data_IF_829831427253
#
_entry.id   IF_829831427253
#
_cell.length_a   1.000
_cell.length_b   1.000
_cell.length_c   1.000
_cell.angle_alpha   90.00
_cell.angle_beta   90.00
_cell.angle_gamma   90.00
#
_symmetry.space_group_name_H-M   'P 1'
#
loop_
_entity.id
_entity.type
_entity.pdbx_description
1 polymer ?
#
# COMPACT_ATOMS: atom_id res chain seq x y z
N UNK A 1 -28.22 31.40 14.56
CA UNK A 1 -28.01 30.54 13.14
C UNK A 1 -26.53 29.94 13.04
N UNK A 2 -26.72 29.03 12.85
CA UNK A 2 -25.30 27.69 12.99
C UNK A 2 -24.95 27.71 11.09
N UNK A 3 -23.27 28.39 11.30
CA UNK A 3 -22.84 27.99 9.63
C UNK A 3 -22.77 26.40 9.86
N UNK A 4 -23.56 25.98 9.04
CA UNK A 4 -22.93 24.55 8.84
C UNK A 4 -22.02 24.48 7.70
N UNK A 5 -20.54 24.73 7.97
CA UNK A 5 -19.36 24.81 6.90
C UNK A 5 -20.28 23.41 5.96
N UNK A 6 -20.22 23.82 4.66
CA UNK A 6 -20.04 22.43 3.55
C UNK A 6 -18.63 21.83 3.79
N UNK A 7 -18.66 20.56 4.52
CA UNK A 7 -17.06 19.98 3.96
C UNK A 7 -17.33 19.94 2.26
N UNK A 8 -16.58 20.80 1.65
CA UNK A 8 -15.82 20.15 0.57
C UNK A 8 -15.19 19.11 0.13
N UNK A 9 -16.09 18.01 -0.33
CA UNK A 9 -15.35 16.86 -0.77
C UNK A 9 -14.23 17.24 -1.28
N UNK A 10 -12.86 16.81 -0.92
CA UNK A 10 -11.75 17.00 -1.36
C UNK A 10 -11.90 15.88 -2.43
N UNK A 11 -11.36 16.30 -3.67
CA UNK A 11 -10.99 15.22 -5.05
C UNK A 11 -9.79 14.78 -4.67
N UNK A 12 -9.68 13.58 -4.18
CA UNK A 12 -8.52 13.19 -4.28
C UNK A 12 -7.97 12.17 -5.60
N UNK A 13 -6.61 12.10 -6.05
CA UNK A 13 -6.27 11.72 -7.22
C UNK A 13 -7.02 10.21 -7.54
N UNK A 14 -7.17 10.16 -8.86
CA UNK A 14 -7.99 8.73 -8.93
C UNK A 14 -7.34 7.37 -8.49
N UNK A 15 -5.76 7.21 -8.87
CA UNK A 15 -5.01 5.98 -8.09
C UNK A 15 -5.28 5.90 -6.24
N UNK A 16 -5.43 6.88 -5.82
CA UNK A 16 -6.01 6.61 -4.17
C UNK A 16 -7.33 6.27 -4.14
N UNK A 17 -8.21 6.10 -4.84
CA UNK A 17 -9.71 5.84 -4.92
C UNK A 17 -9.46 4.72 -5.57
N UNK A 18 -8.56 3.97 -6.31
CA UNK A 18 -8.22 2.51 -6.75
C UNK A 18 -7.79 2.20 -5.89
N UNK A 19 -6.79 2.19 -4.94
CA UNK A 19 -6.12 1.17 -3.92
C UNK A 19 -7.16 1.60 -2.76
N UNK A 20 -8.03 2.36 -2.64
CA UNK A 20 -8.78 2.57 -1.81
C UNK A 20 -10.24 1.40 -1.41
N UNK A 21 -10.50 1.42 -2.91
CA UNK A 21 -11.45 0.18 -3.11
C UNK A 21 -10.51 -1.25 -3.22
N UNK A 22 -9.65 -1.59 -3.31
CA UNK A 22 -8.75 -2.92 -2.68
C UNK A 22 -8.38 -2.76 -1.85
N UNK A 23 -8.63 -2.05 -0.88
CA UNK A 23 -8.18 -1.94 0.70
C UNK A 23 -9.59 -2.45 1.48
N UNK A 24 -10.48 -1.79 0.84
CA UNK A 24 -12.16 -1.92 1.71
C UNK A 24 -11.97 -3.81 1.22
N UNK A 25 -11.82 -3.83 0.14
CA UNK A 25 -12.05 -5.64 -0.18
C UNK A 25 -11.17 -6.61 0.67
N UNK A 26 -9.68 -6.13 0.99
CA UNK A 26 -8.82 -6.65 1.65
C UNK A 26 -9.29 -6.98 2.83
N UNK A 27 -9.70 -5.77 3.36
CA UNK A 27 -10.16 -5.52 5.07
C UNK A 27 -11.94 -6.45 5.61
N UNK A 28 -12.46 -6.91 4.64
CA UNK A 28 -13.24 -7.94 4.95
C UNK A 28 -12.85 -9.15 5.72
N UNK A 29 -13.79 -9.50 6.82
CA UNK A 29 -13.62 -11.03 7.28
C UNK A 29 -12.94 -11.97 6.60
N UNK A 30 -14.35 -12.22 5.33
CA UNK A 30 -14.14 -13.09 4.36
C UNK A 30 -12.87 -13.47 3.36
N UNK A 31 -12.88 -12.16 2.66
CA UNK A 31 -11.30 -11.88 2.41
C UNK A 31 -9.62 -12.68 3.21
N UNK A 32 -10.33 -12.12 4.49
CA UNK A 32 -8.81 -12.26 5.39
C UNK A 32 -8.63 -13.71 5.62
N UNK A 33 -9.81 -14.24 5.82
CA UNK A 33 -10.19 -15.80 5.71
C UNK A 33 -9.51 -16.44 4.81
N UNK A 34 -10.21 -16.21 3.47
CA UNK A 34 -9.65 -16.77 2.16
C UNK A 34 -8.29 -16.77 2.42
N UNK A 35 -8.01 -15.51 1.98
CA UNK A 35 -6.26 -15.40 2.51
C UNK A 35 -5.47 -15.86 3.19
N UNK A 36 -5.86 -16.69 4.43
CA UNK A 36 -5.17 -17.65 5.30
C UNK A 36 -5.77 -18.99 5.08
N UNK A 37 -6.88 -19.45 4.73
CA UNK A 37 -6.74 -20.77 3.77
C UNK A 37 -6.19 -20.68 2.60
N UNK A 38 -5.97 -20.08 1.85
CA UNK A 38 -4.93 -20.07 -0.11
C UNK A 38 -3.61 -20.65 0.65
N UNK A 39 -3.04 -19.70 1.84
CA UNK A 39 -1.93 -19.84 2.65
C UNK A 39 -1.64 -21.39 2.77
N UNK A 40 -2.73 -21.89 4.10
CA UNK A 40 -2.68 -23.14 4.71
C UNK A 40 -2.85 -24.17 3.50
N UNK A 41 -4.01 -23.90 3.11
CA UNK A 41 -3.78 -24.95 2.16
C UNK A 41 -3.67 -25.34 0.66
N UNK A 42 -3.32 -24.45 0.00
CA UNK A 42 -2.53 -24.20 -2.16
C UNK A 42 -1.07 -23.92 -1.46
N UNK A 43 -0.75 -23.42 -1.11
CA UNK A 43 0.37 -23.08 -0.67
C UNK A 43 1.15 -23.80 0.52
N UNK A 44 0.88 -24.34 1.09
CA UNK A 44 1.30 -24.97 2.49
C UNK A 44 2.36 -24.83 3.24
N UNK A 45 2.08 -23.31 3.38
CA UNK A 45 2.87 -22.43 3.94
C UNK A 45 2.01 -21.22 4.67
N UNK A 46 1.97 -21.44 6.23
CA UNK A 46 0.82 -20.89 6.82
C UNK A 46 1.53 -19.99 6.88
N UNK A 47 0.73 -18.57 7.19
CA UNK A 47 1.05 -17.17 7.52
C UNK A 47 0.58 -16.41 8.66
N UNK A 48 -0.64 -17.59 9.48
CA UNK A 48 -0.95 -17.29 10.68
C UNK A 48 0.52 -17.50 12.27
N UNK A 49 0.22 -16.42 12.50
CA UNK A 49 1.31 -16.16 14.18
C UNK A 49 2.40 -15.77 13.44
N UNK A 50 2.85 -15.65 12.03
CA UNK A 50 4.06 -14.63 11.92
C UNK A 50 3.88 -13.53 12.43
N UNK A 51 5.17 -12.35 12.58
CA UNK A 51 5.36 -11.58 13.21
C UNK A 51 5.05 -10.76 11.74
N UNK A 52 5.23 -9.64 11.86
CA UNK A 52 4.97 -8.62 10.40
C UNK A 52 6.08 -8.37 9.48
N UNK A 53 7.41 -8.59 10.28
CA UNK A 53 8.45 -9.14 10.08
C UNK A 53 8.97 -10.09 8.54
N UNK A 54 8.22 -11.45 9.55
CA UNK A 54 8.10 -12.79 8.73
C UNK A 54 7.57 -12.58 7.89
N UNK A 55 6.01 -11.51 7.78
CA UNK A 55 5.22 -11.92 6.75
C UNK A 55 5.75 -11.03 5.55
N UNK A 56 6.52 -10.02 5.86
CA UNK A 56 7.53 -9.27 4.58
C UNK A 56 8.82 -10.33 4.06
N UNK A 57 8.84 -10.93 4.71
CA UNK A 57 9.73 -12.45 4.36
C UNK A 57 8.99 -13.58 3.59
N UNK A 58 8.14 -13.60 3.91
CA UNK A 58 7.48 -14.26 3.16
C UNK A 58 6.55 -14.15 2.46
N UNK A 59 5.91 -12.65 1.80
CA UNK A 59 6.14 -11.97 1.01
C UNK A 59 6.93 -12.18 -0.26
N UNK A 60 8.36 -11.72 0.01
CA UNK A 60 9.58 -12.49 -1.14
C UNK A 60 9.80 -13.69 -1.39
N UNK A 61 9.27 -15.02 -0.85
CA UNK A 61 9.12 -16.09 -1.38
C UNK A 61 8.01 -16.47 -2.39
N UNK A 62 7.26 -15.33 -2.50
CA UNK A 62 5.86 -15.82 -4.03
C UNK A 62 5.97 -14.48 -4.57
N UNK A 63 6.54 -13.53 -4.24
CA UNK A 63 6.72 -12.02 -5.77
C UNK A 63 8.03 -11.72 -5.60
N UNK A 64 7.90 -11.59 -6.90
CA UNK A 64 9.65 -11.13 -7.65
C UNK A 64 9.34 -9.87 -8.14
N UNK A 65 10.23 -8.88 -8.22
CA UNK A 65 10.10 -7.45 -8.57
C UNK A 65 10.14 -7.33 -10.18
N UNK A 66 9.39 -6.75 -10.75
CA UNK A 66 9.97 -6.83 -12.48
C UNK A 66 9.98 -5.07 -12.95
N UNK A 67 10.17 -5.51 -14.05
CA UNK A 67 10.35 -3.69 -14.36
C UNK A 67 9.40 -4.62 -15.86
N UNK A 68 9.18 -5.52 -16.41
CA UNK A 68 8.79 -5.72 -17.37
C UNK A 68 7.28 -5.76 -17.10
N UNK A 69 6.56 -5.77 -18.84
CA UNK A 69 4.91 -5.83 -18.52
C UNK A 69 3.93 -6.49 -17.83
N UNK A 70 3.27 -6.06 -16.84
CA UNK A 70 2.62 -7.27 -16.34
C UNK A 70 1.33 -7.22 -17.10
N UNK A 71 0.88 -8.78 -16.68
CA UNK A 71 0.13 -9.34 -17.55
C UNK A 71 -1.52 -8.27 -17.24
N UNK A 72 -2.32 -8.60 -18.19
CA UNK A 72 -3.65 -7.81 -18.18
C UNK A 72 -4.55 -8.72 -18.39
N UNK A 73 -5.79 -8.63 -17.43
CA UNK A 73 -5.99 -7.62 -16.48
C UNK A 73 -4.58 -7.44 -15.05
N UNK A 74 -4.22 -6.38 -14.74
CA UNK A 74 -3.22 -6.52 -13.90
C UNK A 74 -4.17 -6.99 -12.35
N UNK A 75 -3.10 -7.73 -11.33
CA UNK A 75 -3.73 -8.59 -10.13
C UNK A 75 -4.17 -7.11 -9.22
N UNK A 76 -5.15 -7.32 -8.60
CA UNK A 76 -5.36 -6.13 -7.69
C UNK A 76 -5.38 -6.55 -6.59
N UNK A 77 -5.63 -7.96 -5.47
CA UNK A 77 -5.69 -8.26 -4.40
C UNK A 77 -4.39 -9.55 -4.36
N UNK A 78 -3.80 -9.71 -2.69
CA UNK A 78 -3.26 -10.33 -2.68
C UNK A 78 -3.45 -11.78 -3.28
N UNK A 79 -3.94 -12.88 -3.37
CA UNK A 79 -4.31 -13.81 -3.72
C UNK A 79 -3.98 -14.09 -5.49
N UNK A 80 -4.78 -12.89 -5.94
CA UNK A 80 -4.34 -12.81 -7.96
C UNK A 80 -2.74 -12.31 -7.91
N UNK A 81 -2.18 -11.59 -6.65
CA UNK A 81 -0.57 -11.16 -7.21
C UNK A 81 0.08 -12.63 -6.77
N UNK A 82 -0.20 -13.18 -5.75
CA UNK A 82 1.01 -14.49 -5.57
C UNK A 82 0.80 -15.71 -6.63
N UNK A 83 -0.43 -16.05 -7.61
CA UNK A 83 -0.69 -16.07 -8.91
C UNK A 83 0.30 -15.77 -10.14
N UNK A 84 0.04 -14.64 -9.95
CA UNK A 84 0.93 -13.97 -10.86
C UNK A 84 1.93 -13.47 -10.92
N UNK A 85 2.85 -13.87 -9.61
CA UNK A 85 4.57 -14.23 -9.00
C UNK A 85 5.34 -12.98 -9.06
N UNK A 86 4.88 -12.10 -10.10
CA UNK A 86 5.45 -10.91 -10.32
C UNK A 86 4.77 -9.34 -10.18
N UNK A 87 5.22 -8.64 -9.97
CA UNK A 87 5.16 -7.82 -9.33
C UNK A 87 5.76 -6.12 -9.34
N UNK A 88 5.35 -4.84 -9.20
CA UNK A 88 5.43 -3.30 -9.23
C UNK A 88 5.53 -3.33 -7.62
N UNK A 89 5.87 -2.25 -6.96
CA UNK A 89 5.72 -1.50 -5.77
C UNK A 89 4.42 -1.59 -5.57
N UNK A 90 3.20 -1.06 -6.21
CA UNK A 90 1.93 -1.35 -6.20
C UNK A 90 1.31 -2.91 -5.98
N UNK A 91 2.01 -3.97 -6.70
CA UNK A 91 1.58 -5.51 -5.89
C UNK A 91 2.24 -5.95 -4.40
N UNK A 92 3.18 -5.20 -4.39
CA UNK A 92 4.06 -5.44 -2.88
C UNK A 92 3.31 -4.86 -1.74
N UNK A 93 3.41 -4.12 -2.19
CA UNK A 93 1.88 -2.93 -1.28
C UNK A 93 0.66 -3.64 -0.87
N UNK A 94 0.46 -4.11 -1.90
CA UNK A 94 -1.47 -4.77 -1.99
C UNK A 94 -0.90 -6.28 -1.45
N UNK A 95 0.15 -6.77 -1.44
CA UNK A 95 0.36 -8.17 -1.11
C UNK A 95 0.73 -7.88 0.35
N UNK A 96 1.50 -6.87 1.09
CA UNK A 96 2.01 -7.02 2.47
C UNK A 96 1.00 -6.41 3.34
N UNK A 97 0.28 -5.55 2.42
CA UNK A 97 -0.97 -5.22 3.43
C UNK A 97 -2.28 -6.39 3.84
N UNK A 98 -2.31 -6.95 2.96
CA UNK A 98 -3.15 -7.91 2.84
C UNK A 98 -2.83 -9.09 3.87
N UNK A 99 -1.15 -9.44 3.98
CA UNK A 99 -1.27 -10.30 4.98
C UNK A 99 -1.17 -9.69 5.99
N UNK A 100 -0.58 -8.53 6.63
CA UNK A 100 -0.67 -7.82 7.86
C UNK A 100 -2.48 -8.08 8.04
N UNK A 101 -3.17 -7.60 7.44
CA UNK A 101 -4.61 -7.68 7.67
C UNK A 101 -4.99 -8.58 8.80
N UNK A 102 -4.84 -9.84 7.19
CA UNK A 102 -5.55 -11.06 7.38
C UNK A 102 -4.48 -11.84 8.92
N UNK A 103 -3.05 -11.22 9.41
CA UNK A 103 -2.77 -10.98 10.91
C UNK A 103 -3.24 -10.34 11.92
N UNK A 104 -4.29 -9.23 11.76
CA UNK A 104 -5.00 -8.60 12.73
C UNK A 104 -4.07 -7.79 13.05
N UNK A 105 -2.91 -7.37 12.37
CA UNK A 105 -2.43 -6.05 12.46
C UNK A 105 -3.07 -4.52 11.94
N UNK A 106 -2.70 -3.51 12.50
CA UNK A 106 -3.58 -2.23 11.90
C UNK A 106 -2.37 -1.46 10.94
N UNK A 107 -3.06 -1.24 9.44
CA UNK A 107 -1.67 -1.02 8.75
C UNK A 107 -2.72 0.05 7.48
N UNK A 108 -1.90 0.74 6.85
CA UNK A 108 -2.74 1.38 5.58
C UNK A 108 -1.34 1.40 4.62
N UNK A 109 -1.95 1.76 3.40
CA UNK A 109 -1.05 1.97 2.14
C UNK A 109 -1.08 3.28 2.39
N UNK A 110 0.62 3.53 1.73
CA UNK A 110 0.64 5.12 1.63
C UNK A 110 0.90 5.32 0.31
N UNK A 111 0.78 6.30 -0.67
CA UNK A 111 0.67 5.88 -2.02
C UNK A 111 1.17 8.12 -2.40
N UNK A 112 2.06 7.76 -3.04
CA UNK A 112 2.86 8.79 -3.61
C UNK A 112 2.22 9.02 -4.34
N UNK A 113 2.07 10.35 -4.88
CA UNK A 113 1.11 10.97 -5.89
C UNK A 113 1.82 12.38 -6.26
N UNK A 114 2.61 12.29 -7.37
CA UNK A 114 2.97 13.47 -7.82
C UNK A 114 1.71 14.18 -8.63
N UNK A 115 1.94 15.52 -8.43
CA UNK A 115 0.96 16.50 -8.89
C UNK A 115 1.49 17.35 -10.19
N UNK A 116 2.83 16.74 -11.00
CA UNK A 116 3.22 17.19 -11.91
C UNK A 116 1.95 18.54 -12.62
N UNK A 117 2.32 20.07 -12.61
CA UNK A 117 1.60 20.75 -13.69
C UNK A 117 2.17 20.83 -15.03
N UNK A 118 2.95 20.12 -14.97
CA UNK A 118 3.04 19.56 -17.00
C UNK A 118 2.70 17.69 -16.80
N UNK A 119 1.43 18.51 -17.33
CA UNK A 119 0.63 16.98 -17.90
C UNK A 119 1.46 16.00 -19.28
N UNK A 120 2.37 16.95 -20.23
CA UNK A 120 3.57 16.41 -20.99
C UNK A 120 4.19 15.33 -20.36
N UNK A 121 4.46 15.53 -18.94
CA UNK A 121 6.14 14.47 -18.10
C UNK A 121 4.70 13.53 -17.62
N UNK A 122 4.91 12.42 -17.84
CA UNK A 122 4.22 10.94 -17.50
C UNK A 122 4.98 11.08 -15.98
N UNK A 123 4.04 11.14 -15.23
CA UNK A 123 4.24 11.17 -13.58
C UNK A 123 5.46 10.01 -13.41
N UNK A 124 6.81 10.39 -13.06
CA UNK A 124 7.61 10.02 -13.08
C UNK A 124 7.44 8.76 -11.40
N UNK A 125 6.81 8.05 -11.74
CA UNK A 125 6.55 6.68 -10.47
C UNK A 125 6.08 7.19 -9.14
N UNK A 126 4.53 7.60 -9.27
CA UNK A 126 3.71 6.77 -8.23
C UNK A 126 4.40 5.72 -7.08
N UNK A 127 5.25 6.05 -6.11
CA UNK A 127 5.59 4.63 -5.14
C UNK A 127 4.43 4.52 -4.17
N UNK A 128 4.20 3.27 -4.07
CA UNK A 128 3.22 2.37 -3.18
C UNK A 128 4.31 1.77 -1.90
N UNK A 129 3.93 2.37 -0.73
CA UNK A 129 4.13 1.62 0.44
C UNK A 129 3.28 1.37 1.57
N UNK A 130 3.59 0.72 2.25
CA UNK A 130 2.75 0.44 3.58
C UNK A 130 3.40 1.10 4.77
N UNK A 131 2.14 1.07 6.07
CA UNK A 131 2.48 1.99 7.31
C UNK A 131 1.96 0.59 8.57
N UNK A 132 2.66 0.49 9.04
CA UNK A 132 2.25 -0.48 9.88
C UNK A 132 1.83 0.46 11.55
N UNK A 133 0.84 0.00 12.42
CA UNK A 133 0.59 0.48 13.88
C UNK A 133 1.77 -0.40 15.02
N UNK A 134 2.59 -0.25 15.44
CA UNK A 134 3.22 -0.44 15.96
C UNK A 134 3.63 0.33 17.68
N UNK A 135 3.18 -0.28 19.03
CA UNK A 135 3.73 0.57 19.81
C UNK A 135 3.00 2.25 19.72
N UNK A 136 1.97 2.14 19.41
CA UNK A 136 1.63 3.85 19.26
C UNK A 136 1.93 4.43 18.16
N UNK A 137 2.27 4.12 17.32
CA UNK A 137 3.13 4.60 16.41
C UNK A 137 2.85 4.22 14.69
N UNK A 138 2.82 5.17 14.38
CA UNK A 138 3.34 4.32 12.39
C UNK A 138 4.53 4.60 11.95
N UNK A 139 5.03 2.77 11.37
CA UNK A 139 5.98 2.09 11.16
C UNK A 139 6.08 2.07 9.34
N UNK A 140 6.84 3.10 9.14
CA UNK A 140 7.36 3.13 7.48
C UNK A 140 7.88 1.58 7.14
N UNK A 141 7.21 0.95 5.82
CA UNK A 141 7.47 -0.29 5.55
C UNK A 141 7.47 -0.06 3.94
N UNK A 142 8.83 -0.24 3.63
CA UNK A 142 8.76 -0.05 1.71
C UNK A 142 8.90 -1.85 1.86
N UNK A 143 8.15 -2.68 1.35
CA UNK A 143 7.61 -3.94 1.02
C UNK A 143 8.49 -4.38 -0.22
N UNK A 144 8.71 -3.26 -1.32
CA UNK A 144 9.16 -4.28 -2.36
C UNK A 144 11.13 -3.55 -2.39
N UNK A 145 11.26 -3.25 -1.34
CA UNK A 145 12.88 -3.23 -0.95
C UNK A 145 13.61 -4.00 0.13
N UNK A 146 12.61 -3.98 1.50
CA UNK A 146 12.26 -4.43 2.46
C UNK A 146 13.16 -3.36 3.47
N UNK A 147 12.24 -2.23 3.43
CA UNK A 147 13.22 -1.05 3.54
C UNK A 147 12.09 -0.63 4.44
N UNK A 148 12.59 -0.35 6.19
CA UNK A 148 11.56 -0.58 7.38
C UNK A 148 12.41 1.29 8.46
N UNK A 149 11.09 1.83 8.88
CA UNK A 149 11.38 2.81 9.18
C UNK A 149 12.00 4.10 8.85
N UNK A 150 12.41 4.49 7.06
CA UNK A 150 13.21 5.45 6.52
C UNK A 150 12.03 6.24 5.47
N UNK A 151 11.37 7.00 6.43
CA UNK A 151 10.52 7.88 5.43
C UNK A 151 11.20 8.69 4.53
N UNK A 152 12.08 9.47 4.99
CA UNK A 152 12.66 10.48 4.44
C UNK A 152 13.89 10.06 3.39
N UNK A 153 13.79 8.94 3.21
CA UNK A 153 14.75 8.03 1.63
C UNK A 153 13.61 8.95 0.31
N UNK A 154 12.81 9.31 0.21
CA UNK A 154 12.05 9.61 -0.78
C UNK A 154 11.98 10.75 -0.97
N UNK A 155 12.34 11.60 -0.01
CA UNK A 155 12.46 12.94 0.05
C UNK A 155 13.74 13.53 -1.18
N UNK A 156 15.04 12.40 -1.58
CA UNK A 156 15.84 12.93 -2.07
C UNK A 156 15.55 12.90 -3.56
N UNK A 157 14.42 11.75 -3.86
CA UNK A 157 14.31 11.66 -5.42
C UNK A 157 13.12 12.64 -5.80
N UNK A 158 12.26 13.18 -4.91
CA UNK A 158 11.41 14.32 -5.34
C UNK A 158 11.48 15.63 -6.02
N UNK A 159 11.15 16.10 -6.98
CA UNK A 159 11.24 17.30 -6.99
C UNK A 159 10.45 18.11 -6.23
N UNK A 160 11.11 18.99 -5.46
CA UNK A 160 10.15 19.87 -4.41
C UNK A 160 8.99 20.57 -4.17
N UNK A 161 8.62 20.76 -5.56
CA UNK A 161 7.39 21.53 -6.12
C UNK A 161 6.18 20.25 -5.87
N UNK A 162 5.96 19.02 -5.87
CA UNK A 162 4.85 18.28 -5.93
C UNK A 162 4.29 16.92 -5.96
N UNK A 163 5.17 16.71 -5.01
CA UNK A 163 4.14 15.05 -3.59
C UNK A 163 3.38 15.25 -3.08
N UNK A 164 2.40 14.71 -3.50
CA UNK A 164 1.12 15.00 -2.28
C UNK A 164 1.32 13.19 -1.77
N UNK A 165 1.41 12.78 -0.61
CA UNK A 165 1.26 11.33 -0.05
C UNK A 165 0.03 11.21 0.92
N UNK A 166 -0.76 10.43 0.33
CA UNK A 166 -2.04 9.64 1.04
C UNK A 166 -1.71 8.68 1.54
N UNK A 167 -2.19 8.02 3.20
CA UNK A 167 -2.37 7.09 3.50
C UNK A 167 -3.73 6.56 3.72
N UNK A 168 -4.12 5.20 3.17
CA UNK A 168 -5.60 5.42 3.32
C UNK A 168 -5.69 3.79 4.20
N UNK A 169 -7.33 4.09 4.57
CA UNK A 169 -7.37 2.37 5.09
C UNK A 169 -8.80 2.10 4.99
N UNK A 170 -10.34 1.24 4.94
CA UNK A 170 -11.27 1.10 4.90
C UNK A 170 -12.00 2.64 5.35
N UNK A 171 -11.65 2.96 6.22
CA UNK A 171 -12.56 4.09 6.89
C UNK A 171 -12.23 5.65 6.36
N UNK A 172 -10.66 5.85 6.20
CA UNK A 172 -10.13 7.12 5.78
C UNK A 172 -8.96 7.40 4.51
N UNK A 173 -8.92 8.64 3.97
CA UNK A 173 -7.68 8.99 3.29
C UNK A 173 -7.06 10.10 4.02
N UNK A 174 -5.95 9.87 4.78
CA UNK A 174 -5.12 11.03 5.19
C UNK A 174 -4.23 11.26 4.72
N UNK A 175 -3.78 12.79 4.40
CA UNK A 175 -2.39 13.42 3.84
C UNK A 175 -1.66 13.39 5.24
N UNK A 176 -0.49 12.68 4.52
CA UNK A 176 0.71 12.14 5.65
C UNK A 176 1.93 13.07 5.16
N UNK A 177 1.43 13.74 3.98
CA UNK A 177 3.07 14.86 3.09
C UNK A 177 3.84 15.25 4.10
N UNK A 178 3.48 15.61 4.76
CA UNK A 178 5.00 16.62 5.88
C UNK A 178 5.75 14.86 7.05
N UNK A 179 5.38 13.84 7.06
CA UNK A 179 6.10 13.11 7.12
C UNK A 179 6.88 12.69 6.40
N UNK A 180 6.54 12.86 5.09
CA UNK A 180 7.68 12.26 3.89
C UNK A 180 8.05 13.39 3.46
N UNK A 181 8.51 14.36 3.28
CA UNK A 181 8.69 15.74 3.08
C UNK A 181 9.81 16.15 4.01
N UNK A 182 11.03 16.60 3.67
CA UNK A 182 11.66 17.54 4.86
C UNK A 182 11.47 19.01 4.75
N UNK A 183 11.10 19.39 5.78
CA UNK A 183 10.95 20.75 6.11
C UNK A 183 11.83 21.67 6.27
#
# INVERSE_FOLDING_TARGET
>A
MKNCAVKQSREYPQIVEIYKKRYEKMATPEYRAELINFANSVLHDPIENLDWKELLDWEHKYLKYTREELPKPRAELPIQIIHQSKGRCGEFALLYNGLLLANGYKSRIVIDCSTLKDKSKKAAGDHVWVEIFINNRWIHVDPTEKIINRPLMYAQDWNKDVNLVYALTDKEIVDVTETYQPK
#
